data_IF_056305518229
#
_entry.id   IF_056305518229
#
_cell.length_a   1.000
_cell.length_b   1.000
_cell.length_c   1.000
_cell.angle_alpha   90.00
_cell.angle_beta   90.00
_cell.angle_gamma   90.00
#
_symmetry.space_group_name_H-M   'P 1'
#
loop_
_entity.id
_entity.type
_entity.pdbx_description
1 polymer ?
#
# COMPACT_ATOMS: atom_id res chain seq x y z
N UNK A 1 19.06 -2.39 2.08
CA UNK A 1 19.11 -0.88 2.12
C UNK A 1 20.61 -0.96 2.81
N UNK A 2 20.96 -1.25 4.07
CA UNK A 2 22.01 -1.10 4.71
C UNK A 2 23.19 -2.28 3.95
N UNK A 3 22.71 -3.32 3.76
CA UNK A 3 23.37 -4.28 3.17
C UNK A 3 23.87 -3.96 1.12
N UNK A 4 23.46 -2.54 1.24
CA UNK A 4 23.91 -1.75 -0.99
C UNK A 4 22.68 -2.62 -1.42
N UNK A 5 21.33 -2.95 -0.94
CA UNK A 5 20.45 -3.29 -2.38
C UNK A 5 19.31 -2.33 -1.92
N UNK A 6 18.69 -2.15 -2.91
CA UNK A 6 17.33 -1.63 -2.88
C UNK A 6 16.18 -3.12 -2.43
N UNK A 7 14.86 -3.06 -2.14
CA UNK A 7 14.01 -3.57 -0.65
C UNK A 7 12.41 -3.77 -1.53
N UNK A 8 12.37 -5.21 -1.65
CA UNK A 8 10.71 -5.38 -1.95
C UNK A 8 10.17 -5.65 -1.03
N UNK A 9 9.14 -4.82 -0.24
CA UNK A 9 8.71 -5.29 1.07
C UNK A 9 7.20 -6.12 0.77
N UNK A 10 6.33 -6.47 0.92
CA UNK A 10 5.11 -6.91 1.64
C UNK A 10 4.27 -6.26 1.89
N UNK A 11 2.79 -5.98 1.78
CA UNK A 11 2.09 -4.99 2.69
C UNK A 11 2.04 -5.79 4.30
N UNK A 12 1.68 -4.87 5.03
CA UNK A 12 1.90 -3.31 5.39
C UNK A 12 3.22 -2.95 5.49
N UNK A 13 3.75 -2.05 4.32
CA UNK A 13 5.70 -1.87 4.60
C UNK A 13 5.94 -1.44 6.19
N UNK A 14 5.24 -0.45 7.17
CA UNK A 14 5.78 -0.60 8.12
C UNK A 14 4.39 -0.17 9.48
N UNK A 15 4.18 -0.74 10.40
CA UNK A 15 2.86 -0.39 11.35
C UNK A 15 2.52 0.87 11.61
N UNK A 16 3.70 1.35 11.87
CA UNK A 16 3.40 3.28 11.93
C UNK A 16 4.42 4.10 11.33
N UNK A 17 3.47 5.44 11.31
CA UNK A 17 3.90 6.64 10.08
C UNK A 17 5.35 7.25 10.95
N UNK A 18 5.98 6.83 11.88
CA UNK A 18 7.28 7.45 13.13
C UNK A 18 8.17 6.09 11.69
N UNK A 19 7.70 4.81 12.05
CA UNK A 19 9.03 4.15 11.37
C UNK A 19 9.06 4.55 9.91
N UNK A 20 7.92 5.11 9.28
CA UNK A 20 7.98 5.68 7.77
C UNK A 20 9.22 6.37 7.53
N UNK A 21 9.00 7.31 8.96
CA UNK A 21 9.85 8.58 8.66
C UNK A 21 11.55 8.01 8.93
N UNK A 22 11.39 7.36 9.65
CA UNK A 22 12.81 6.27 9.84
C UNK A 22 13.09 5.50 8.48
N UNK A 23 12.28 5.09 7.65
CA UNK A 23 12.75 4.38 6.33
C UNK A 23 13.15 5.22 5.56
N UNK A 24 12.24 6.66 5.41
CA UNK A 24 13.37 7.00 4.64
C UNK A 24 14.18 7.95 4.72
N UNK A 25 14.49 8.29 5.98
CA UNK A 25 16.31 8.71 6.30
C UNK A 25 17.31 6.93 6.12
N UNK A 26 16.79 5.61 6.14
CA UNK A 26 17.37 5.07 5.99
C UNK A 26 18.15 4.49 4.21
N UNK A 27 16.49 5.35 3.05
CA UNK A 27 16.76 5.74 2.01
C UNK A 27 18.08 6.61 1.94
N UNK A 28 17.47 7.83 2.23
CA UNK A 28 18.80 9.01 2.26
C UNK A 28 20.15 8.64 2.94
N UNK A 29 20.28 8.10 3.92
CA UNK A 29 21.46 7.47 4.30
C UNK A 29 22.55 6.59 3.07
N UNK A 30 21.64 5.59 2.70
CA UNK A 30 22.33 4.26 2.01
C UNK A 30 22.42 4.56 0.16
N UNK A 31 21.35 5.72 -0.11
CA UNK A 31 21.39 5.70 -1.50
C UNK A 31 20.07 4.65 -1.91
N UNK A 32 19.40 3.81 -1.33
CA UNK A 32 19.09 2.32 -1.67
C UNK A 32 17.55 3.06 -1.53
N UNK A 33 16.53 2.68 -2.16
CA UNK A 33 15.03 2.51 -2.14
C UNK A 33 14.65 0.94 -1.64
N UNK A 34 13.17 1.95 -1.06
CA UNK A 34 12.05 0.15 -0.78
C UNK A 34 11.44 0.57 -1.50
N UNK A 35 10.54 -0.22 -2.02
CA UNK A 35 9.42 -0.39 -2.62
C UNK A 35 8.22 -1.50 -2.30
N UNK A 36 7.23 -0.93 -1.95
CA UNK A 36 5.85 -1.39 -1.56
C UNK A 36 5.24 -2.59 -2.69
N UNK A 37 4.74 -3.48 -2.23
CA UNK A 37 3.93 -4.26 -2.91
C UNK A 37 2.33 -3.65 -2.68
N UNK A 38 1.87 -3.20 -3.79
CA UNK A 38 0.75 -2.11 -3.55
C UNK A 38 -0.37 -2.76 -4.74
N UNK A 39 -0.08 -4.30 -5.01
CA UNK A 39 -0.57 -4.99 -6.33
C UNK A 39 -2.12 -4.56 -6.90
N UNK A 40 -2.92 -3.94 -6.02
CA UNK A 40 -4.11 -3.62 -6.70
C UNK A 40 -4.05 -2.06 -7.42
N UNK A 41 -3.24 -1.48 -7.42
CA UNK A 41 -2.80 -0.39 -8.12
C UNK A 41 -2.46 -1.20 -9.71
N UNK A 42 -2.53 -1.32 -10.24
CA UNK A 42 -2.22 -2.35 -11.29
C UNK A 42 -3.57 -2.88 -12.13
N UNK A 43 -4.83 -3.20 -11.23
CA UNK A 43 -5.70 -4.00 -11.56
C UNK A 43 -6.09 -3.03 -12.88
N UNK A 44 -6.40 -3.64 -13.33
CA UNK A 44 -7.76 -2.43 -14.72
C UNK A 44 -8.42 -1.54 -14.34
N UNK A 45 -9.67 -2.74 -13.60
CA UNK A 45 -10.93 -2.38 -13.16
C UNK A 45 -10.41 -0.95 -11.90
N UNK A 46 -9.33 -1.02 -11.38
CA UNK A 46 -9.22 0.16 -10.13
C UNK A 46 -8.70 1.40 -11.16
N UNK A 47 -8.21 1.21 -11.96
CA UNK A 47 -7.76 1.89 -12.97
C UNK A 47 -8.11 2.88 -13.95
N UNK A 48 -9.09 1.71 -14.90
CA UNK A 48 -10.57 2.69 -14.90
C UNK A 48 -11.79 3.31 -13.90
N UNK A 49 -12.18 2.85 -12.73
CA UNK A 49 -12.63 3.45 -12.23
C UNK A 49 -11.53 4.96 -11.85
N UNK A 50 -10.49 5.02 -11.38
CA UNK A 50 -9.61 5.58 -11.03
C UNK A 50 -9.92 7.10 -12.22
N UNK A 51 -10.16 6.72 -13.39
CA UNK A 51 -10.06 7.57 -14.53
C UNK A 51 -11.30 7.96 -14.82
N UNK A 52 -12.32 7.57 -14.32
CA UNK A 52 -13.80 8.14 -14.17
C UNK A 52 -13.77 8.61 -13.23
N UNK A 53 -13.32 8.65 -12.22
CA UNK A 53 -13.44 9.72 -11.21
C UNK A 53 -12.64 10.99 -11.36
N UNK A 54 -11.56 10.78 -11.86
CA UNK A 54 -10.80 11.99 -12.45
C UNK A 54 -11.65 12.87 -13.46
N UNK A 55 -12.24 12.29 -14.50
CA UNK A 55 -12.52 12.80 -15.52
C UNK A 55 -13.95 13.36 -15.16
N UNK A 56 -14.83 12.78 -14.13
CA UNK A 56 -16.04 13.49 -13.47
C UNK A 56 -16.38 14.23 -13.35
N UNK A 57 -16.95 15.63 -13.85
CA UNK A 57 -17.36 17.03 -12.99
C UNK A 57 -18.20 16.86 -12.25
N UNK A 58 -18.22 15.91 -11.28
CA UNK A 58 -18.98 15.90 -9.93
C UNK A 58 -18.55 16.79 -9.28
N UNK A 59 -19.19 17.63 -8.29
CA UNK A 59 -19.09 18.16 -6.98
C UNK A 59 -19.22 17.57 -5.86
N UNK A 60 -20.06 16.26 -5.45
CA UNK A 60 -20.37 15.62 -4.50
C UNK A 60 -19.40 14.17 -4.73
N UNK A 61 -19.07 13.71 -3.84
CA UNK A 61 -18.47 12.09 -3.21
C UNK A 61 -19.33 11.12 -3.53
N UNK A 62 -18.45 9.78 -3.76
CA UNK A 62 -19.52 8.71 -4.14
C UNK A 62 -19.64 8.21 -3.00
N UNK A 63 -20.84 7.58 -3.09
CA UNK A 63 -20.93 6.57 -1.94
C UNK A 63 -20.06 5.53 -1.96
N UNK A 64 -19.66 5.00 -1.25
CA UNK A 64 -18.82 3.58 -1.20
C UNK A 64 -18.77 2.48 -0.26
N UNK A 65 -19.29 1.18 -0.48
CA UNK A 65 -19.47 0.24 0.01
C UNK A 65 -18.60 -0.40 0.00
N UNK A 66 -17.66 -1.12 1.12
CA UNK A 66 -16.52 -1.60 0.70
C UNK A 66 -16.98 -3.16 1.53
N UNK A 67 -17.00 -4.28 1.66
CA UNK A 67 -16.65 -5.89 2.31
C UNK A 67 -15.91 -6.75 2.02
N UNK A 68 -15.09 -6.69 3.43
CA UNK A 68 -14.16 -7.92 2.90
C UNK A 68 -14.05 -8.59 4.26
N UNK A 69 -14.62 -9.92 3.89
CA UNK A 69 -14.82 -11.32 4.81
C UNK A 69 -13.88 -12.17 4.04
N UNK A 70 -13.12 -12.97 5.08
CA UNK A 70 -12.06 -13.69 4.74
C UNK A 70 -11.81 -14.76 5.90
N UNK A 71 -12.05 -16.01 5.42
CA UNK A 71 -12.90 -17.17 6.19
C UNK A 71 -10.84 -17.09 7.05
N UNK A 72 -11.06 -17.54 8.13
CA UNK A 72 -9.20 -17.91 9.07
C UNK A 72 -9.90 -19.15 9.65
N UNK A 73 -9.34 -19.96 10.44
CA UNK A 73 -9.23 -20.87 11.38
C UNK A 73 -8.67 -20.16 12.50
N UNK A 74 -9.02 -21.48 13.80
CA UNK A 74 -8.53 -20.96 15.15
C UNK A 74 -6.92 -20.45 15.17
N UNK A 75 -6.29 -21.23 14.57
CA UNK A 75 -4.89 -20.91 14.56
C UNK A 75 -4.57 -19.26 14.57
N UNK A 76 -5.59 -19.03 13.41
CA UNK A 76 -4.76 -17.49 12.95
C UNK A 76 -4.66 -16.10 14.29
N UNK A 77 -5.26 -16.88 15.46
CA UNK A 77 -5.50 -16.22 15.91
C UNK A 77 -4.44 -16.25 17.55
N UNK A 78 -3.94 -16.89 17.16
CA UNK A 78 -2.48 -18.13 18.06
C UNK A 78 -1.64 -17.76 17.27
N UNK A 79 -1.69 -17.13 16.60
CA UNK A 79 0.44 -16.63 15.90
C UNK A 79 -0.01 -14.56 15.89
#
# INVERSE_FOLDING_TARGET
MRLGCDVICEKPLVPTLEQLDELALVEKETGKKVYNILQLQDYQAILGLKEKVAHNNRADKYDVILTYITSRDKWYMES
#
